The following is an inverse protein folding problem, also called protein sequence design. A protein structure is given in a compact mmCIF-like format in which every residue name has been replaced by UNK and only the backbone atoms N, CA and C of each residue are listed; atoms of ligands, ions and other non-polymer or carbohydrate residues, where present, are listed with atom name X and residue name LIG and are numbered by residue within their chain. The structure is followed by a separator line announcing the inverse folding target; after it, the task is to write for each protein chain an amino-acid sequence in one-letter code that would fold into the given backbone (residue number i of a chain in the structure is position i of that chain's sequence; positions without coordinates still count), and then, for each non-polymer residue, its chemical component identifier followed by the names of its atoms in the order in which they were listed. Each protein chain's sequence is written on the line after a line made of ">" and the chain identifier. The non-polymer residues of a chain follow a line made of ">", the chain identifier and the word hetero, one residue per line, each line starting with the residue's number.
data_IF_041258639520
#
_entry.id   IF_041258639520
#
_cell.length_a   1.000
_cell.length_b   1.000
_cell.length_c   1.000
_cell.angle_alpha   90.00
_cell.angle_beta   90.00
_cell.angle_gamma   90.00
#
_symmetry.space_group_name_H-M   'P 1'
#
loop_
_entity.id
_entity.type
_entity.pdbx_description
1 polymer ?
#
# COMPACT_ATOMS: atom_id res chain seq x y z
N UNK A 1 -13.37 -35.96 -19.24
CA UNK A 1 -13.48 -34.36 -19.52
C UNK A 1 -15.28 -34.56 -19.28
N UNK A 2 -16.06 -34.21 -18.22
CA UNK A 2 -17.56 -34.28 -18.22
C UNK A 2 -17.81 -32.82 -19.14
N UNK A 3 -18.80 -33.67 -20.14
CA UNK A 3 -19.23 -32.38 -20.89
C UNK A 3 -19.60 -30.63 -20.69
N UNK A 4 -19.46 -29.77 -20.73
CA UNK A 4 -20.15 -28.45 -20.55
C UNK A 4 -21.32 -28.61 -20.61
N UNK A 5 -22.30 -27.74 -19.50
CA UNK A 5 -23.65 -27.75 -19.84
C UNK A 5 -23.82 -26.72 -20.20
N UNK A 6 -23.04 -25.57 -20.26
CA UNK A 6 -22.81 -23.84 -20.80
C UNK A 6 -22.03 -23.63 -20.86
N UNK A 7 -22.22 -22.26 -21.89
CA UNK A 7 -21.26 -20.69 -21.89
C UNK A 7 -21.52 -20.04 -21.16
N UNK A 8 -20.38 -19.43 -20.32
CA UNK A 8 -20.14 -18.55 -19.48
C UNK A 8 -20.23 -17.37 -20.43
N UNK A 9 -21.50 -16.50 -20.26
CA UNK A 9 -21.33 -15.07 -21.02
C UNK A 9 -22.05 -13.91 -19.66
N UNK A 10 -21.59 -12.82 -20.46
CA UNK A 10 -21.86 -11.52 -19.82
C UNK A 10 -21.21 -11.09 -18.47
N UNK A 11 -20.06 -11.70 -18.63
CA UNK A 11 -18.79 -11.31 -17.45
C UNK A 11 -18.13 -9.95 -17.64
N UNK A 12 -17.94 -9.34 -16.67
CA UNK A 12 -17.21 -7.90 -16.89
C UNK A 12 -15.61 -9.05 -16.60
N UNK A 13 -14.99 -7.75 -17.23
CA UNK A 13 -13.20 -8.17 -16.69
C UNK A 13 -12.85 -7.90 -15.58
N UNK A 14 -11.95 -8.26 -14.57
CA UNK A 14 -11.41 -7.99 -13.60
C UNK A 14 -10.63 -5.83 -13.94
N UNK A 15 -11.32 -5.12 -12.75
CA UNK A 15 -10.20 -4.31 -12.80
C UNK A 15 -9.30 -4.19 -12.11
N UNK A 16 -7.93 -4.05 -13.45
CA UNK A 16 -6.85 -4.33 -13.36
C UNK A 16 -5.81 -3.54 -14.28
N UNK A 17 -4.97 -2.94 -13.81
CA UNK A 17 -3.99 -2.12 -14.92
C UNK A 17 -4.08 -0.75 -15.00
N UNK A 18 -4.49 -0.12 -14.07
CA UNK A 18 -5.18 1.21 -14.08
C UNK A 18 -4.06 2.10 -13.09
N UNK A 19 -4.32 3.50 -13.52
CA UNK A 19 -3.70 4.31 -12.61
C UNK A 19 -4.68 4.44 -11.14
N UNK A 20 -4.88 4.28 -9.93
CA UNK A 20 -5.71 4.65 -8.93
C UNK A 20 -5.82 6.03 -8.88
N UNK A 21 -4.50 6.85 -8.87
CA UNK A 21 -4.77 8.27 -8.20
C UNK A 21 -5.60 9.25 -9.49
N UNK A 22 -5.05 9.07 -11.10
CA UNK A 22 -5.38 9.46 -11.90
C UNK A 22 -7.19 9.39 -12.16
N UNK A 23 -7.65 8.14 -11.86
CA UNK A 23 -8.58 7.67 -11.88
C UNK A 23 -9.57 8.50 -10.94
N UNK A 24 -9.52 8.54 -9.92
CA UNK A 24 -9.87 9.41 -8.68
C UNK A 24 -9.74 10.89 -8.93
N UNK A 25 -10.68 11.54 -9.88
CA UNK A 25 -11.17 12.98 -9.89
C UNK A 25 -10.80 13.95 -8.70
N UNK A 26 -11.09 13.32 -7.55
CA UNK A 26 -11.82 13.59 -6.44
C UNK A 26 -10.27 14.42 -5.75
N UNK A 27 -9.68 12.99 -5.65
CA UNK A 27 -8.14 13.11 -4.96
C UNK A 27 -6.70 13.41 -5.71
N UNK A 28 -7.22 14.02 -6.97
CA UNK A 28 -6.44 14.56 -7.99
C UNK A 28 -6.45 15.67 -7.81
N UNK A 29 -7.32 16.48 -7.18
CA UNK A 29 -8.01 17.54 -7.63
C UNK A 29 -7.81 18.07 -6.28
N UNK A 30 -7.67 17.52 -5.36
CA UNK A 30 -7.44 17.80 -3.80
C UNK A 30 -5.56 18.13 -3.40
N UNK A 31 -5.08 17.25 -4.35
CA UNK A 31 -3.54 17.41 -4.35
C UNK A 31 -2.97 18.18 -5.01
N UNK A 32 -3.79 19.26 -6.33
CA UNK A 32 -3.66 20.27 -6.83
C UNK A 32 -3.96 21.32 -6.27
N UNK A 33 -4.79 21.35 -5.20
CA UNK A 33 -5.55 22.44 -4.71
C UNK A 33 -4.70 22.64 -3.19
N UNK A 34 -3.70 21.49 -3.28
CA UNK A 34 -2.78 21.80 -1.49
C UNK A 34 -1.50 21.58 -1.56
N UNK A 35 -0.98 21.29 -2.98
CA UNK A 35 0.51 21.37 -3.70
C UNK A 35 0.77 22.62 -3.98
N UNK A 36 2.06 23.07 -3.69
CA UNK A 36 2.36 24.58 -4.49
C UNK A 36 2.54 23.68 -5.76
N UNK A 37 2.63 25.06 -6.74
CA UNK A 37 2.72 24.76 -8.16
C UNK A 37 4.31 24.02 -8.49
N UNK A 38 4.96 24.37 -7.97
CA UNK A 38 6.65 24.10 -7.79
C UNK A 38 6.97 22.80 -7.34
N UNK A 39 6.26 21.87 -6.80
CA UNK A 39 6.11 20.87 -6.28
C UNK A 39 5.02 19.86 -6.85
N UNK A 40 4.26 20.50 -7.54
CA UNK A 40 2.94 19.83 -8.52
C UNK A 40 3.35 18.46 -9.20
N UNK A 41 4.36 18.79 -10.24
CA UNK A 41 4.84 18.11 -11.50
C UNK A 41 5.41 16.59 -10.95
N UNK A 42 5.97 16.92 -9.88
CA UNK A 42 6.71 15.67 -9.16
C UNK A 42 5.77 14.88 -7.92
N UNK A 43 4.92 15.73 -7.64
CA UNK A 43 3.91 14.61 -6.53
C UNK A 43 2.93 14.08 -7.20
N UNK A 44 2.88 14.33 -8.55
CA UNK A 44 1.83 14.08 -9.41
C UNK A 44 2.02 12.34 -10.25
N UNK A 45 3.44 12.90 -10.21
CA UNK A 45 4.14 11.87 -11.41
C UNK A 45 4.25 10.34 -9.69
N UNK A 46 4.53 10.54 -8.68
CA UNK A 46 4.80 9.57 -7.93
C UNK A 46 3.81 8.86 -7.64
N UNK A 47 2.39 9.73 -7.35
CA UNK A 47 1.07 9.56 -6.66
C UNK A 47 0.88 8.89 -8.06
N UNK A 48 0.67 8.68 -9.68
CA UNK A 48 0.46 8.22 -10.77
C UNK A 48 1.26 6.62 -10.76
N UNK A 49 2.65 6.62 -10.23
CA UNK A 49 3.26 5.81 -10.65
C UNK A 49 3.21 4.55 -9.48
N UNK A 50 2.96 5.26 -7.81
CA UNK A 50 2.16 4.61 -7.07
C UNK A 50 0.47 4.21 -7.56
N UNK A 51 -0.14 4.68 -8.28
CA UNK A 51 -1.42 4.21 -8.75
C UNK A 51 -1.50 3.18 -9.31
N UNK A 52 -0.59 3.54 -10.41
CA UNK A 52 -0.33 2.18 -11.61
C UNK A 52 -0.17 0.95 -11.08
N UNK A 53 1.07 1.08 -9.51
CA UNK A 53 1.38 0.05 -8.82
C UNK A 53 0.22 -0.77 -8.17
N UNK A 54 -0.63 0.06 -7.39
CA UNK A 54 -1.89 0.31 -6.55
C UNK A 54 -2.77 -1.20 -7.57
N UNK A 55 -3.43 -0.07 -8.74
CA UNK A 55 -4.35 -0.82 -9.92
C UNK A 55 -3.77 -2.04 -10.43
N UNK A 56 -2.33 -2.53 -10.27
CA UNK A 56 -2.21 -3.81 -11.02
C UNK A 56 -2.64 -4.86 -10.58
N UNK A 57 -2.96 -6.52 -10.93
CA UNK A 57 -3.35 -7.40 -11.02
C UNK A 57 -2.38 -7.85 -10.02
N UNK A 58 -1.18 -7.48 -9.86
CA UNK A 58 0.25 -7.87 -9.07
C UNK A 58 0.02 -8.08 -8.05
N UNK A 59 -0.75 -6.60 -7.36
CA UNK A 59 -0.75 -5.78 -6.20
C UNK A 59 -1.99 -6.56 -5.36
N UNK A 60 -3.15 -6.38 -6.37
CA UNK A 60 -4.40 -7.35 -6.08
C UNK A 60 -3.89 -8.86 -5.26
N UNK A 61 -2.97 -9.24 -6.62
CA UNK A 61 -2.69 -11.31 -5.98
C UNK A 61 -2.02 -10.93 -4.84
N UNK A 62 -0.87 -9.74 -4.50
CA UNK A 62 -0.35 -10.01 -3.08
C UNK A 62 -1.35 -9.08 -2.08
N UNK A 63 -2.15 -8.97 -2.15
CA UNK A 63 -3.40 -8.57 -0.92
C UNK A 63 -4.12 -9.70 -0.69
N UNK A 64 -4.31 -10.19 -1.63
CA UNK A 64 -5.26 -11.67 -1.66
C UNK A 64 -4.39 -12.67 -0.43
N UNK A 65 -3.03 -12.64 -0.92
CA UNK A 65 -2.06 -13.78 -0.20
C UNK A 65 -2.02 -13.57 0.79
N UNK A 66 -1.79 -12.15 1.24
CA UNK A 66 -1.12 -11.65 2.96
C UNK A 66 -2.13 -11.94 3.83
N UNK A 67 -3.94 -11.87 3.20
CA UNK A 67 -4.90 -11.82 3.61
C UNK A 67 -5.64 -13.07 3.82
N UNK A 68 -4.89 -14.35 3.29
CA UNK A 68 -4.93 -15.58 3.09
C UNK A 68 -4.00 -16.53 4.02
N UNK A 69 -2.93 -16.18 3.92
CA UNK A 69 -2.22 -16.72 4.77
C UNK A 69 -1.70 -15.39 6.43
N UNK A 70 -2.11 -15.61 7.01
CA UNK A 70 -2.46 -14.65 8.10
C UNK A 70 -1.10 -15.07 8.75
N UNK A 71 -0.21 -14.25 9.22
CA UNK A 71 0.79 -14.40 10.11
C UNK A 71 0.97 -15.72 11.43
N UNK A 72 2.07 -15.88 11.36
CA UNK A 72 2.62 -17.17 12.52
C UNK A 72 3.39 -16.31 13.50
N UNK A 73 2.44 -16.62 15.19
CA UNK A 73 3.43 -16.83 16.05
C UNK A 73 4.20 -17.56 16.23
N UNK A 74 5.91 -17.42 16.32
CA UNK A 74 6.76 -18.63 16.35
C UNK A 74 7.14 -18.26 18.00
N UNK A 75 6.52 -18.67 18.90
CA UNK A 75 7.24 -18.53 20.37
C UNK A 75 8.77 -19.23 20.75
N UNK A 76 9.26 -20.96 19.78
CA UNK A 76 9.88 -21.30 20.34
C UNK A 76 10.42 -21.92 18.56
N UNK A 77 11.77 -21.95 18.80
CA UNK A 77 12.96 -22.79 17.68
C UNK A 77 12.08 -24.24 18.15
N UNK A 78 12.99 -25.22 17.00
CA UNK A 78 12.83 -26.56 16.90
C UNK A 78 13.22 -27.00 17.93
N UNK A 79 14.21 -26.50 18.91
CA UNK A 79 15.05 -26.87 19.84
C UNK A 79 14.47 -26.52 21.47
N UNK A 80 13.61 -25.96 21.60
CA UNK A 80 12.71 -25.51 22.74
C UNK A 80 13.32 -23.87 23.36
N UNK A 81 14.36 -23.18 22.49
CA UNK A 81 14.38 -21.93 23.25
C UNK A 81 13.46 -21.13 22.33
N UNK A 82 13.05 -20.09 23.26
CA UNK A 82 12.37 -19.14 23.09
C UNK A 82 12.71 -17.92 21.49
N UNK A 83 12.03 -17.44 20.95
CA UNK A 83 12.51 -16.41 19.93
C UNK A 83 11.17 -14.92 19.80
N UNK A 84 10.24 -15.38 19.93
CA UNK A 84 9.34 -14.62 19.70
C UNK A 84 9.15 -13.64 18.31
N UNK A 85 9.16 -14.83 17.31
CA UNK A 85 9.05 -14.07 16.19
C UNK A 85 7.67 -13.91 15.54
N UNK A 86 7.44 -12.87 14.54
CA UNK A 86 6.47 -13.60 13.50
C UNK A 86 6.38 -13.68 12.76
N UNK A 87 5.93 -14.35 11.87
CA UNK A 87 6.49 -14.78 10.53
C UNK A 87 5.49 -14.61 9.72
N UNK A 88 5.90 -13.86 8.60
CA UNK A 88 4.68 -13.47 7.70
C UNK A 88 4.69 -14.13 6.24
N UNK A 89 3.76 -14.26 5.38
CA UNK A 89 3.56 -14.64 3.91
C UNK A 89 4.64 -13.62 3.37
N UNK A 90 5.49 -13.74 2.36
CA UNK A 90 6.22 -12.71 1.10
C UNK A 90 5.39 -11.62 0.72
N UNK A 91 3.94 -11.78 0.45
CA UNK A 91 3.95 -10.38 -0.35
C UNK A 91 3.39 -9.53 0.83
N UNK A 92 3.08 -9.78 2.24
CA UNK A 92 2.97 -8.78 3.34
C UNK A 92 4.13 -8.16 3.13
N UNK A 93 5.12 -8.43 3.00
CA UNK A 93 6.82 -7.99 2.98
C UNK A 93 6.78 -6.95 1.20
N UNK A 94 6.57 -7.20 0.57
CA UNK A 94 6.21 -7.26 -1.09
C UNK A 94 5.74 -5.38 -0.59
N UNK A 95 4.34 -5.94 -0.44
CA UNK A 95 3.60 -4.41 -0.26
C UNK A 95 4.13 -3.47 0.79
N UNK A 96 4.38 -4.14 1.76
CA UNK A 96 4.93 -3.14 3.19
C UNK A 96 6.32 -2.54 2.61
N UNK A 97 7.32 -2.98 2.21
CA UNK A 97 8.35 -2.50 1.30
C UNK A 97 8.53 -1.62 0.04
N UNK A 98 7.16 -1.82 -0.85
CA UNK A 98 6.50 -0.96 -1.67
C UNK A 98 6.38 0.49 -1.13
N UNK A 99 4.94 0.38 -0.14
CA UNK A 99 4.88 1.61 0.84
C UNK A 99 6.28 2.10 1.53
N UNK A 100 6.79 1.82 1.67
CA UNK A 100 8.42 2.43 2.14
C UNK A 100 8.59 2.60 1.51
N UNK A 101 9.43 2.36 0.28
CA UNK A 101 10.14 3.26 -0.75
C UNK A 101 8.64 4.59 -1.54
N UNK A 102 7.99 4.41 -1.47
CA UNK A 102 6.80 5.24 -1.90
C UNK A 102 6.94 6.67 -0.74
N UNK A 103 7.83 6.48 0.13
CA UNK A 103 8.11 7.44 1.77
C UNK A 103 6.73 7.65 2.44
N UNK A 104 6.04 6.25 2.61
CA UNK A 104 4.29 6.42 3.33
C UNK A 104 4.70 6.50 4.53
N UNK A 105 6.53 6.78 5.22
CA UNK A 105 6.32 6.35 6.62
C UNK A 105 6.75 7.78 7.04
N UNK A 106 7.27 8.51 6.14
CA UNK A 106 8.06 10.04 6.19
C UNK A 106 7.02 10.89 5.41
N UNK A 107 6.25 12.60 6.28
CA UNK A 107 5.72 13.55 5.39
C UNK A 107 6.48 14.53 5.89
N UNK A 108 7.64 14.14 7.01
CA UNK A 108 8.42 15.30 7.55
C UNK A 108 9.34 15.94 6.77
N UNK A 109 10.49 15.42 5.99
CA UNK A 109 11.44 15.40 5.33
C UNK A 109 11.12 16.16 3.50
N UNK A 110 10.32 16.23 3.33
CA UNK A 110 9.94 16.50 2.11
C UNK A 110 9.11 17.62 2.12
N UNK A 111 9.01 18.44 0.69
CA UNK A 111 7.77 19.93 0.47
C UNK A 111 6.72 18.58 0.49
N UNK A 112 5.38 19.50 0.47
CA UNK A 112 4.12 19.17 0.63
C UNK A 112 4.33 17.78 1.08
N UNK A 113 5.02 17.05 2.09
CA UNK A 113 5.03 15.41 2.46
C UNK A 113 3.69 14.70 3.46
N UNK A 114 3.21 16.28 3.78
CA UNK A 114 1.54 15.22 4.39
C UNK A 114 0.85 15.22 3.46
N UNK A 115 0.67 16.32 2.59
CA UNK A 115 -0.16 16.06 1.26
C UNK A 115 0.33 14.59 0.48
N UNK A 116 1.72 14.94 0.38
CA UNK A 116 1.70 13.49 -0.49
C UNK A 116 1.39 12.72 -0.03
N UNK A 117 1.36 11.81 1.35
CA UNK A 117 1.75 10.85 1.85
C UNK A 117 0.05 10.65 2.35
N UNK A 118 -0.66 11.60 2.60
CA UNK A 118 -2.11 11.68 2.48
C UNK A 118 -2.97 10.81 1.33
N UNK A 119 -2.68 11.09 0.17
CA UNK A 119 -2.59 11.01 -1.24
C UNK A 119 -2.20 9.49 -1.47
N UNK A 120 -0.92 9.34 -1.10
CA UNK A 120 -0.04 7.96 -1.55
C UNK A 120 -0.65 7.04 -0.44
N UNK A 121 -1.69 6.87 0.71
CA UNK A 121 -1.61 6.17 1.40
C UNK A 121 -3.20 5.95 1.24
N UNK A 122 -3.71 7.04 0.55
CA UNK A 122 -5.13 6.52 0.40
C UNK A 122 -5.38 5.63 -0.87
N UNK A 123 -4.36 6.04 -1.86
CA UNK A 123 -3.79 5.27 -3.43
C UNK A 123 -3.64 3.81 -3.09
N UNK A 124 -2.26 3.66 -1.60
CA UNK A 124 -2.18 2.32 -1.64
C UNK A 124 -2.78 1.25 -0.93
N UNK A 125 -3.86 1.45 0.17
CA UNK A 125 -4.40 1.36 1.02
C UNK A 125 -5.83 0.42 -0.13
N UNK A 126 -5.95 1.28 -1.27
CA UNK A 126 -6.54 0.55 -2.70
C UNK A 126 -6.58 -1.29 -2.68
N UNK A 127 -5.05 -1.52 -2.33
CA UNK A 127 -4.36 -2.82 -2.74
C UNK A 127 -4.88 -3.47 -1.50
N UNK A 128 -4.50 -3.27 -0.13
CA UNK A 128 -4.77 -3.69 1.03
C UNK A 128 -4.47 -3.18 2.04
N UNK A 129 -4.85 -3.00 2.72
CA UNK A 129 -4.98 -2.42 4.00
C UNK A 129 -4.47 -2.55 5.69
N UNK A 130 -4.31 -4.08 6.01
CA UNK A 130 -3.67 -4.50 7.29
C UNK A 130 -2.09 -3.83 6.65
N UNK A 131 -1.30 -3.83 5.67
CA UNK A 131 0.01 -3.18 5.93
C UNK A 131 0.00 -2.01 6.19
N UNK A 132 -0.80 -1.46 6.18
CA UNK A 132 -1.39 0.25 6.24
C UNK A 132 -0.99 0.61 8.26
N UNK A 133 -1.15 -0.25 8.77
CA UNK A 133 -0.81 -0.19 10.27
C UNK A 133 0.56 0.14 10.71
N UNK A 134 1.72 -0.77 10.24
CA UNK A 134 2.55 -0.36 10.52
C UNK A 134 3.37 1.20 10.31
N UNK A 135 2.92 1.36 8.87
CA UNK A 135 3.10 2.86 8.37
C UNK A 135 2.30 3.83 8.46
N UNK A 136 1.31 3.72 9.54
CA UNK A 136 0.60 5.02 10.04
C UNK A 136 1.58 4.85 11.61
N UNK A 137 1.58 4.03 11.94
CA UNK A 137 2.00 3.87 13.78
C UNK A 137 3.48 4.14 13.45
N UNK A 138 4.86 3.89 12.37
CA UNK A 138 5.91 4.91 12.03
C UNK A 138 5.87 5.96 11.98
N UNK A 139 5.03 6.81 10.92
CA UNK A 139 4.66 8.10 10.37
C UNK A 139 4.44 8.79 11.79
N UNK A 140 3.05 8.67 12.65
CA UNK A 140 2.79 8.57 13.77
C UNK A 140 3.81 9.11 15.25
N UNK A 141 5.31 7.99 15.11
CA UNK A 141 5.71 7.89 16.03
C UNK A 141 6.87 9.44 16.66
N UNK A 142 6.76 9.59 14.75
CA UNK A 142 8.60 10.75 14.72
C UNK A 142 7.86 12.11 15.59
N UNK A 143 6.93 12.56 15.68
CA UNK A 143 6.60 13.68 16.51
C UNK A 143 7.05 13.35 18.05
N UNK A 144 6.65 12.04 18.49
CA UNK A 144 6.92 11.75 20.15
C UNK A 144 8.77 11.24 20.50
N UNK A 145 8.81 10.79 19.32
CA UNK A 145 10.34 10.46 19.22
C UNK A 145 11.45 11.40 19.48
N UNK A 146 10.84 12.77 18.65
CA UNK A 146 11.47 13.91 18.43
C UNK A 146 11.41 14.53 19.73
N UNK A 147 10.40 14.43 20.62
CA UNK A 147 9.90 15.51 22.70
C UNK A 147 11.25 14.86 23.52
N UNK A 148 11.91 13.34 23.02
CA UNK A 148 12.77 12.70 23.73
C UNK A 148 13.93 11.77 23.11
N UNK A 149 14.80 12.42 22.45
CA UNK A 149 15.30 11.86 21.41
C UNK A 149 16.45 10.69 21.68
#
# INVERSE_FOLDING_TARGET
>A
MAATTHTVTNQVPPLVGYDVFAADRALSEAVERHIEPGVLPVAREELSTLGQSAGSAQAQEWGAQANEHPPVLRTHDRYGHRIDEVEFHPSWHRLLGHAVSAGLTDAWGRPAGHVRRAAGFLVWTQAEAGHGCPLSMTHAAVPALRTDP
#
